data_IF_705689292634
#
_entry.id   IF_705689292634
#
_cell.length_a   1.000
_cell.length_b   1.000
_cell.length_c   1.000
_cell.angle_alpha   90.00
_cell.angle_beta   90.00
_cell.angle_gamma   90.00
#
_symmetry.space_group_name_H-M   'P 1'
#
loop_
_entity.id
_entity.type
_entity.pdbx_description
1 polymer ?
#
# COMPACT_ATOMS: atom_id res chain seq x y z
N UNK A 1 8.20 -13.54 -5.69
CA UNK A 1 7.65 -13.76 -4.42
C UNK A 1 7.35 -12.03 -4.25
N UNK A 2 6.51 -11.53 -3.07
CA UNK A 2 6.93 -10.06 -2.36
C UNK A 2 7.53 -9.99 -1.12
N UNK A 3 8.75 -9.46 -1.57
CA UNK A 3 10.10 -9.33 -0.83
C UNK A 3 10.16 -7.86 0.00
N UNK A 4 10.38 -8.25 1.00
CA UNK A 4 10.62 -6.87 1.83
C UNK A 4 12.56 -6.74 2.48
N UNK A 5 12.53 -7.10 3.68
CA UNK A 5 13.83 -7.24 4.26
C UNK A 5 14.80 -8.59 3.73
N UNK A 6 14.20 -9.35 2.91
CA UNK A 6 14.97 -10.54 1.94
C UNK A 6 15.11 -11.56 3.36
N UNK A 7 14.69 -11.48 4.60
CA UNK A 7 15.31 -12.34 5.85
C UNK A 7 14.49 -13.52 5.70
N UNK A 8 12.88 -13.67 5.24
CA UNK A 8 12.31 -14.65 5.08
C UNK A 8 13.26 -15.27 3.76
N UNK A 9 13.66 -15.38 2.52
CA UNK A 9 14.44 -16.17 1.81
C UNK A 9 15.32 -16.70 2.20
N UNK A 10 17.01 -15.67 3.35
CA UNK A 10 17.81 -15.81 3.62
C UNK A 10 17.78 -17.33 4.44
N UNK A 11 16.57 -17.66 5.01
CA UNK A 11 16.28 -18.37 6.43
C UNK A 11 16.22 -19.44 5.60
N UNK A 12 15.76 -19.89 4.62
CA UNK A 12 15.32 -20.72 4.10
C UNK A 12 16.86 -21.00 2.20
N UNK A 13 17.69 -20.46 2.56
CA UNK A 13 19.07 -20.59 1.88
C UNK A 13 18.74 -20.42 0.11
N UNK A 14 17.53 -19.41 0.33
CA UNK A 14 17.03 -18.43 -1.58
C UNK A 14 17.83 -17.03 -1.27
N UNK A 15 17.75 -16.64 -2.64
CA UNK A 15 17.70 -15.63 -2.93
C UNK A 15 17.60 -14.83 -4.11
N UNK A 16 17.08 -13.52 -3.85
CA UNK A 16 16.62 -12.47 -5.00
C UNK A 16 17.14 -12.74 -5.91
N UNK A 17 16.56 -13.01 -7.27
CA UNK A 17 17.68 -13.25 -8.47
C UNK A 17 17.46 -11.88 -9.34
N UNK A 18 15.80 -11.60 -9.06
CA UNK A 18 15.51 -10.30 -10.22
C UNK A 18 14.48 -9.62 -9.26
N UNK A 19 14.65 -8.20 -9.11
CA UNK A 19 13.44 -7.79 -8.96
C UNK A 19 12.84 -7.08 -10.17
N UNK A 20 11.48 -7.81 -10.30
CA UNK A 20 10.33 -7.39 -11.34
C UNK A 20 9.82 -5.88 -11.08
N UNK A 21 9.67 -5.56 -9.81
CA UNK A 21 8.41 -4.76 -9.36
C UNK A 21 8.82 -3.90 -8.15
N UNK A 22 9.07 -2.54 -8.23
CA UNK A 22 8.58 -1.92 -6.93
C UNK A 22 7.22 -2.33 -6.49
N UNK A 23 6.47 -2.50 -5.27
CA UNK A 23 5.27 -2.27 -4.34
C UNK A 23 4.86 -1.26 -3.41
N UNK A 24 3.70 -0.54 -3.74
CA UNK A 24 3.30 0.12 -2.64
C UNK A 24 2.10 0.07 -1.91
N UNK A 25 1.33 -0.09 -1.08
CA UNK A 25 0.00 0.38 -0.64
C UNK A 25 -0.57 1.04 -0.86
N UNK A 26 -1.52 0.83 -1.48
CA UNK A 26 -2.70 2.27 -2.14
C UNK A 26 -3.97 2.12 -1.38
N UNK A 27 -4.68 3.44 -1.22
CA UNK A 27 -6.49 3.56 -0.93
C UNK A 27 -6.58 3.34 -1.88
N UNK A 28 -7.87 2.31 -2.20
CA UNK A 28 -8.95 2.08 -3.27
C UNK A 28 -9.96 2.16 -2.97
N UNK A 29 -10.79 3.19 -4.02
CA UNK A 29 -12.22 3.48 -3.29
C UNK A 29 -13.19 2.85 -4.74
N UNK A 30 -14.16 2.31 -3.96
CA UNK A 30 -15.50 2.02 -4.77
C UNK A 30 -16.06 3.16 -4.97
N UNK A 31 -15.79 3.13 -6.62
CA UNK A 31 -16.79 4.39 -7.50
C UNK A 31 -17.98 4.77 -6.98
N UNK A 32 -19.00 3.19 -6.77
CA UNK A 32 -20.71 3.64 -6.58
C UNK A 32 -20.44 4.34 -4.84
N UNK A 33 -20.15 4.09 -4.09
CA UNK A 33 -19.61 5.26 -2.85
C UNK A 33 -19.15 6.06 -3.11
N UNK A 34 -18.09 6.44 -3.77
CA UNK A 34 -17.94 7.72 -3.89
C UNK A 34 -18.91 8.83 -5.06
N UNK A 35 -19.76 8.45 -5.24
CA UNK A 35 -20.44 9.21 -6.14
C UNK A 35 -21.89 9.33 -4.82
N UNK A 36 -22.43 8.44 -3.87
CA UNK A 36 -22.96 8.22 -2.56
C UNK A 36 -22.83 8.93 -1.73
N UNK A 37 -21.58 9.02 -1.32
CA UNK A 37 -21.22 9.63 0.55
C UNK A 37 -19.97 10.02 -0.19
N UNK A 38 -19.36 11.15 -1.05
CA UNK A 38 -18.72 12.06 -0.88
C UNK A 38 -17.78 12.73 0.27
N UNK A 39 -18.84 13.01 1.34
CA UNK A 39 -17.94 13.49 2.14
C UNK A 39 -17.62 12.49 3.39
N UNK A 40 -18.04 11.58 3.52
CA UNK A 40 -17.34 10.49 4.42
C UNK A 40 -16.20 10.14 4.15
N UNK A 41 -16.04 10.38 2.49
CA UNK A 41 -15.02 9.22 1.57
C UNK A 41 -13.61 10.52 1.38
N UNK A 42 -13.87 11.60 1.65
CA UNK A 42 -13.04 12.92 1.44
C UNK A 42 -12.56 12.76 3.08
N UNK A 43 -12.87 12.71 4.05
CA UNK A 43 -12.52 12.39 5.53
C UNK A 43 -11.76 11.85 5.88
N UNK A 44 -12.03 10.29 5.03
CA UNK A 44 -10.50 9.12 5.18
C UNK A 44 -9.86 10.02 4.18
N UNK A 45 -9.80 9.81 3.07
CA UNK A 45 -8.64 10.39 2.24
C UNK A 45 -7.85 11.56 3.04
N UNK A 46 -8.40 12.48 3.44
CA UNK A 46 -7.53 13.59 4.24
C UNK A 46 -7.12 12.84 5.72
N UNK A 47 -7.85 11.89 6.72
CA UNK A 47 -6.60 11.22 7.25
C UNK A 47 -5.64 10.76 6.75
N UNK A 48 -5.50 9.81 5.84
CA UNK A 48 -3.99 8.99 5.21
C UNK A 48 -3.61 10.29 4.70
N UNK A 49 -3.75 11.61 4.08
CA UNK A 49 -2.99 12.67 3.95
C UNK A 49 -2.08 12.62 4.99
N UNK A 50 -3.04 13.23 5.88
CA UNK A 50 -2.16 13.95 7.31
C UNK A 50 -1.55 12.58 7.66
N UNK A 51 -1.82 11.73 7.65
CA UNK A 51 -0.88 10.28 8.42
C UNK A 51 0.48 10.35 7.83
N UNK A 52 0.57 10.56 6.62
CA UNK A 52 1.67 10.47 5.68
C UNK A 52 2.42 12.17 5.60
N UNK A 53 1.86 12.88 5.88
CA UNK A 53 2.68 14.25 5.97
C UNK A 53 3.37 14.45 7.27
N UNK A 54 2.90 13.55 7.98
CA UNK A 54 3.53 13.36 9.73
C UNK A 54 4.81 12.23 9.46
N UNK A 55 5.60 11.75 8.37
CA UNK A 55 6.66 10.33 8.52
C UNK A 55 7.73 11.66 7.34
#
# INVERSE_FOLDING_TARGET
DLVSSGETLRANGLVEVERIAEITSRLIINRAAAKTQPALLSEWVDRFRRALDVA
#
